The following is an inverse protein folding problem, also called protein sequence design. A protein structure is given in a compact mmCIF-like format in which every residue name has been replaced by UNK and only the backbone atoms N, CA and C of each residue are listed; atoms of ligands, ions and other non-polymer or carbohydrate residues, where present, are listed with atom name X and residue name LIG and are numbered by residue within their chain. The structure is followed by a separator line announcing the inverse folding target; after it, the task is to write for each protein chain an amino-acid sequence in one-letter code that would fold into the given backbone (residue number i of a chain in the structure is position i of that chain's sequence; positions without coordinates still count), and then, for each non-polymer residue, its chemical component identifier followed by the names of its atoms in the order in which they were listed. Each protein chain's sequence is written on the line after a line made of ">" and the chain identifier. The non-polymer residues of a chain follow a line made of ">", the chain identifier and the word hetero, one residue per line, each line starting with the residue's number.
data_IF_452165909096
#
_entry.id   IF_452165909096
#
_cell.length_a   1.000
_cell.length_b   1.000
_cell.length_c   1.000
_cell.angle_alpha   90.00
_cell.angle_beta   90.00
_cell.angle_gamma   90.00
#
_symmetry.space_group_name_H-M   'P 1'
#
loop_
_entity.id
_entity.type
_entity.pdbx_description
1 polymer ?
#
# COMPACT_ATOMS: atom_id res chain seq x y z
N UNK A 1 -12.51 16.58 -1.82
CA UNK A 1 -12.29 14.63 -0.94
C UNK A 1 -12.02 14.11 -2.00
N UNK A 2 -12.51 13.82 -3.15
CA UNK A 2 -12.58 13.00 -4.18
C UNK A 2 -10.93 13.31 -4.76
N UNK A 3 -11.38 14.81 -5.05
CA UNK A 3 -9.88 15.66 -5.75
C UNK A 3 -8.46 15.22 -5.48
N UNK A 4 -8.56 15.35 -3.64
CA UNK A 4 -7.43 15.45 -3.24
C UNK A 4 -6.66 13.75 -2.97
N UNK A 5 -7.84 12.88 -3.10
CA UNK A 5 -7.39 11.31 -2.82
C UNK A 5 -7.03 11.06 -4.44
N UNK A 6 -7.70 11.19 -5.59
CA UNK A 6 -6.88 11.69 -6.81
C UNK A 6 -5.36 11.81 -7.03
N UNK A 7 -5.23 12.64 -6.59
CA UNK A 7 -3.93 13.33 -6.16
C UNK A 7 -2.78 12.15 -6.26
N UNK A 8 -2.51 11.33 -5.48
CA UNK A 8 -2.41 10.00 -5.20
C UNK A 8 -2.05 9.29 -6.37
N UNK A 9 -2.34 9.81 -7.38
CA UNK A 9 -1.58 8.48 -8.53
C UNK A 9 -0.50 9.01 -9.00
N UNK A 10 -0.22 10.68 -8.64
CA UNK A 10 0.82 11.20 -9.07
C UNK A 10 1.84 10.51 -8.11
N UNK A 11 1.87 10.20 -7.08
CA UNK A 11 3.15 9.84 -6.01
C UNK A 11 3.11 8.08 -6.41
N UNK A 12 4.24 7.73 -6.17
CA UNK A 12 4.60 6.38 -5.78
C UNK A 12 4.57 6.23 -4.36
N UNK A 13 4.26 4.72 -4.66
CA UNK A 13 3.99 4.12 -3.51
C UNK A 13 5.87 2.71 -3.57
N UNK A 14 5.07 1.88 -3.90
CA UNK A 14 6.43 1.18 -3.82
C UNK A 14 6.20 0.36 -6.07
N UNK A 15 7.47 1.02 -6.15
CA UNK A 15 8.21 0.55 -7.25
C UNK A 15 7.53 0.56 -8.36
N UNK A 16 6.00 0.52 -8.84
CA UNK A 16 5.26 1.02 -9.99
C UNK A 16 4.02 1.10 -9.82
N UNK A 17 3.40 0.82 -8.21
CA UNK A 17 2.25 1.34 -7.81
C UNK A 17 2.44 2.58 -7.09
N UNK A 18 1.44 3.80 -7.63
CA UNK A 18 0.99 4.83 -7.33
C UNK A 18 -0.08 4.46 -5.57
N UNK A 19 0.13 5.44 -5.12
CA UNK A 19 -0.74 5.42 -3.73
C UNK A 19 -2.15 5.42 -3.84
N UNK A 20 -2.41 5.92 -4.97
CA UNK A 20 -3.97 5.53 -5.05
C UNK A 20 -4.39 4.49 -5.23
N UNK A 21 -3.72 3.66 -6.06
CA UNK A 21 -3.89 2.08 -6.35
C UNK A 21 -3.54 0.95 -5.54
N UNK A 22 -2.83 1.51 -4.09
CA UNK A 22 -2.70 0.88 -3.39
C UNK A 22 -3.57 0.81 -2.06
N UNK A 23 -3.97 2.62 -1.81
CA UNK A 23 -4.72 2.78 -0.87
C UNK A 23 -6.75 2.25 -1.06
N UNK A 24 -6.40 2.28 -2.47
CA UNK A 24 -7.70 1.51 -3.14
C UNK A 24 -7.43 -0.31 -2.88
N UNK A 25 -7.04 -0.84 -2.82
CA UNK A 25 -6.34 -2.29 -2.56
C UNK A 25 -6.87 -2.24 -1.28
N UNK A 26 -6.08 -1.51 -0.10
CA UNK A 26 -5.85 -1.99 1.07
C UNK A 26 -7.85 -1.33 1.37
N UNK A 27 -8.30 -0.53 1.04
CA UNK A 27 -9.71 0.12 1.82
C UNK A 27 -10.72 -1.00 0.91
N UNK A 28 -10.64 -1.60 -0.51
CA UNK A 28 -11.61 -2.51 -0.34
C UNK A 28 -11.19 -4.40 0.29
N UNK A 29 -10.09 -4.38 0.76
CA UNK A 29 -9.83 -5.47 1.42
C UNK A 29 -10.54 -5.35 3.06
N UNK A 30 -10.02 -4.38 3.39
CA UNK A 30 -10.30 -3.72 4.76
C UNK A 30 -11.59 -3.86 4.45
N UNK A 31 -13.04 -3.18 3.66
CA UNK A 31 -14.36 -3.78 3.59
C UNK A 31 -14.66 -4.69 3.56
N UNK A 32 -14.43 -5.40 3.03
CA UNK A 32 -14.83 -6.96 2.87
C UNK A 32 -14.11 -7.64 4.35
N UNK A 33 -13.15 -7.85 4.67
CA UNK A 33 -13.09 -8.44 6.14
C UNK A 33 -13.45 -7.93 7.56
N UNK A 34 -13.67 -6.56 7.43
CA UNK A 34 -14.50 -5.73 8.24
C UNK A 34 -15.61 -6.27 8.72
N UNK A 35 -16.10 -6.20 7.14
CA UNK A 35 -18.23 -6.34 7.04
C UNK A 35 -18.24 -7.85 7.63
N UNK A 36 -16.71 -9.26 7.31
CA UNK A 36 -17.20 -10.64 7.47
C UNK A 36 -16.72 -10.78 9.07
N UNK A 37 -16.27 -9.96 9.41
CA UNK A 37 -15.65 -10.05 11.43
C UNK A 37 -16.94 -9.11 12.07
N UNK A 38 -17.89 -8.35 11.72
CA UNK A 38 -18.82 -7.82 11.75
C UNK A 38 -18.63 -6.34 12.79
N UNK A 39 -17.46 -5.64 11.93
CA UNK A 39 -16.66 -4.19 12.51
C UNK A 39 -17.31 -3.24 11.58
N UNK A 40 -16.98 -2.31 11.91
CA UNK A 40 -17.57 -0.97 11.59
C UNK A 40 -16.80 -0.91 10.13
N UNK A 41 -17.59 -1.72 9.35
CA UNK A 41 -16.62 -1.68 7.52
C UNK A 41 -16.77 -0.76 6.62
N UNK A 42 -17.67 0.44 7.12
CA UNK A 42 -17.82 1.80 6.44
C UNK A 42 -16.28 2.63 7.21
N UNK A 43 -15.71 2.73 8.14
CA UNK A 43 -14.85 3.46 9.16
C UNK A 43 -13.67 2.37 8.28
N UNK A 44 -13.65 1.33 8.44
CA UNK A 44 -12.01 0.43 7.74
C UNK A 44 -11.94 0.85 7.01
N UNK A 45 -13.22 1.00 5.72
CA UNK A 45 -12.97 1.10 4.14
C UNK A 45 -12.52 2.43 3.93
N UNK A 46 -13.00 3.62 4.77
CA UNK A 46 -12.69 4.92 4.65
C UNK A 46 -11.28 5.38 4.99
N UNK A 47 -11.26 5.22 6.35
CA UNK A 47 -9.93 5.10 7.14
C UNK A 47 -8.85 4.27 6.27
N UNK A 48 -8.89 3.12 5.54
CA UNK A 48 -7.92 2.97 4.78
C UNK A 48 -7.80 3.46 3.41
N UNK A 49 -8.94 4.11 2.82
CA UNK A 49 -8.68 4.75 1.75
C UNK A 49 -7.95 5.76 1.74
N UNK A 50 -8.07 6.72 3.34
CA UNK A 50 -7.22 8.26 3.29
C UNK A 50 -5.98 7.59 4.00
N UNK A 51 -5.45 6.13 4.71
CA UNK A 51 -4.39 5.90 5.38
C UNK A 51 -3.13 6.88 4.99
N UNK A 52 -2.43 7.03 3.56
CA UNK A 52 -1.63 7.34 2.87
C UNK A 52 -1.68 8.82 2.11
N UNK A 53 -2.83 9.68 2.58
CA UNK A 53 -3.42 10.66 2.05
C UNK A 53 -2.20 12.27 2.32
N UNK A 54 -0.62 11.76 1.95
CA UNK A 54 0.37 12.45 2.38
C UNK A 54 1.04 12.69 0.78
N UNK A 55 1.68 13.82 0.81
CA UNK A 55 2.04 14.67 -0.51
C UNK A 55 3.47 14.59 0.00
N UNK A 56 4.32 14.75 0.55
CA UNK A 56 5.53 14.80 1.05
C UNK A 56 6.42 14.03 0.01
N UNK A 57 7.40 14.44 -0.62
CA UNK A 57 8.65 13.46 -0.49
C UNK A 57 9.30 13.08 0.32
N UNK A 58 9.74 12.49 0.87
CA UNK A 58 10.99 12.46 2.30
C UNK A 58 11.75 12.16 0.88
N UNK A 59 13.46 12.56 1.09
CA UNK A 59 14.54 11.92 1.54
C UNK A 59 15.04 10.65 1.86
N UNK A 60 14.36 10.57 3.46
CA UNK A 60 14.54 9.34 3.90
C UNK A 60 13.92 8.52 4.06
N UNK A 61 13.61 7.37 3.64
CA UNK A 61 12.75 6.42 4.22
C UNK A 61 12.18 6.28 5.71
N UNK A 62 13.32 6.54 6.14
CA UNK A 62 13.06 6.13 8.29
C UNK A 62 12.00 7.38 8.22
N UNK A 63 12.28 8.71 7.88
CA UNK A 63 11.74 9.71 8.29
C UNK A 63 10.43 9.76 7.91
N UNK A 64 10.23 8.86 6.24
CA UNK A 64 8.83 8.75 5.78
C UNK A 64 8.09 7.79 6.67
N UNK A 65 8.39 6.84 7.25
CA UNK A 65 8.13 5.48 7.86
C UNK A 65 7.47 6.02 9.46
N UNK A 66 8.50 7.78 9.85
CA UNK A 66 8.07 7.91 11.37
C UNK A 66 6.70 9.19 10.73
N UNK A 67 6.61 10.16 9.90
CA UNK A 67 5.90 11.08 10.07
C UNK A 67 5.19 11.08 9.06
N UNK A 68 4.60 10.29 7.84
CA UNK A 68 3.88 10.50 7.25
C UNK A 68 2.35 9.99 7.34
N UNK A 69 1.92 9.03 8.50
CA UNK A 69 0.66 8.69 9.04
C UNK A 69 0.07 10.52 9.70
N UNK A 70 0.94 11.27 10.08
CA UNK A 70 0.81 12.33 10.66
C UNK A 70 0.22 13.53 9.89
N UNK A 71 0.96 13.85 8.72
CA UNK A 71 0.79 14.56 7.16
C UNK A 71 -0.52 14.10 6.86
N UNK A 72 -0.62 12.18 6.76
CA UNK A 72 -2.22 11.99 6.00
C UNK A 72 -3.23 12.34 6.98
N UNK A 73 -3.41 12.15 8.31
CA UNK A 73 -4.17 12.82 9.15
C UNK A 73 -4.56 14.08 8.98
N UNK A 74 -3.58 15.39 9.18
CA UNK A 74 -3.67 16.12 8.99
C UNK A 74 -4.59 17.10 7.74
N UNK A 75 -3.85 16.01 6.78
CA UNK A 75 -4.65 16.45 5.16
C UNK A 75 -6.28 15.62 5.17
N UNK A 76 -6.51 14.44 5.56
CA UNK A 76 -7.77 14.19 5.72
C UNK A 76 -8.51 15.06 6.44
N UNK A 77 -7.85 15.55 7.87
CA UNK A 77 -8.92 16.45 8.67
C UNK A 77 -9.72 17.94 7.53
N UNK A 78 -8.59 18.13 6.56
CA UNK A 78 -8.80 19.29 5.93
C UNK A 78 -9.95 19.03 5.06
N UNK A 79 -10.06 18.14 4.74
CA UNK A 79 -11.05 17.21 3.31
C UNK A 79 -11.72 16.62 3.77
N UNK A 80 -12.21 16.12 5.24
CA UNK A 80 -13.56 15.40 5.63
C UNK A 80 -13.75 15.41 6.76
N UNK A 81 -15.00 15.19 7.54
CA UNK A 81 -14.47 15.17 8.97
C UNK A 81 -14.77 13.10 9.51
N UNK A 82 -13.69 13.23 10.24
CA UNK A 82 -13.22 11.54 10.31
C UNK A 82 -14.13 11.17 11.69
N UNK A 83 -14.18 10.31 12.02
CA UNK A 83 -14.56 9.88 13.18
C UNK A 83 -13.23 9.08 14.20
N UNK A 84 -13.29 8.72 15.51
CA UNK A 84 -12.73 8.21 16.33
C UNK A 84 -11.62 7.14 15.77
N UNK A 85 -12.68 6.49 14.74
CA UNK A 85 -12.04 4.68 14.25
C UNK A 85 -11.20 5.18 12.93
N UNK A 86 -11.75 6.48 12.58
CA UNK A 86 -10.79 6.80 11.48
C UNK A 86 -9.48 7.01 11.40
N UNK A 87 -9.50 7.90 12.39
CA UNK A 87 -8.12 8.83 13.20
C UNK A 87 -7.50 8.29 13.77
N UNK A 88 -7.68 6.92 14.24
CA UNK A 88 -6.89 5.95 14.66
C UNK A 88 -6.82 5.25 13.76
N UNK A 89 -7.24 4.61 12.88
CA UNK A 89 -6.54 3.86 11.47
C UNK A 89 -6.08 4.70 10.67
N UNK A 90 -5.78 5.93 10.31
CA UNK A 90 -5.25 6.65 9.35
C UNK A 90 -3.58 7.00 10.39
N UNK A 91 -3.24 7.18 11.72
CA UNK A 91 -2.73 7.61 12.81
C UNK A 91 -2.35 6.78 13.33
N UNK A 92 -2.39 5.00 13.17
CA UNK A 92 -2.02 4.49 13.32
C UNK A 92 -1.56 2.85 12.50
N UNK A 93 -2.12 2.89 11.66
CA UNK A 93 -1.51 1.81 10.40
C UNK A 93 -0.37 1.67 10.04
N UNK A 94 0.95 2.56 10.76
CA UNK A 94 2.47 1.67 10.85
C UNK A 94 2.40 0.87 12.06
N UNK A 95 1.90 0.45 12.80
CA UNK A 95 1.87 -0.55 13.66
C UNK A 95 2.69 -1.86 13.23
N UNK A 96 3.04 -2.29 13.62
CA UNK A 96 3.89 -2.29 15.07
C UNK A 96 5.37 -1.06 14.59
N UNK A 97 5.79 -0.59 13.70
CA UNK A 97 6.79 0.06 13.24
C UNK A 97 6.93 1.65 13.80
N UNK A 98 5.74 2.08 14.39
CA UNK A 98 5.47 3.21 15.21
C UNK A 98 5.47 2.90 16.53
N UNK A 99 5.26 2.01 17.13
CA UNK A 99 4.80 0.96 18.16
C UNK A 99 3.70 1.57 18.87
N UNK A 100 3.25 2.54 18.33
CA UNK A 100 2.09 3.18 19.00
C UNK A 100 0.62 2.23 18.81
N UNK A 101 0.10 1.97 19.43
CA UNK A 101 -1.16 0.44 19.57
C UNK A 101 -1.88 1.64 18.89
N UNK A 102 -2.92 0.35 17.75
CA UNK A 102 -4.00 0.97 17.87
C UNK A 102 -5.09 0.74 18.71
N UNK A 103 -5.79 1.70 19.00
CA UNK A 103 -7.38 1.60 19.88
C UNK A 103 -8.26 0.88 20.02
N UNK A 104 -8.41 0.64 18.25
CA UNK A 104 -9.76 0.09 17.70
C UNK A 104 -9.54 -1.29 16.99
N UNK A 105 -10.13 -2.06 16.80
CA UNK A 105 -10.11 -3.59 16.20
C UNK A 105 -10.23 -3.38 14.80
N UNK A 106 -10.91 -2.16 13.89
CA UNK A 106 -10.61 -2.28 12.62
C UNK A 106 -9.22 -1.49 12.52
N UNK A 107 -8.53 -0.41 13.34
CA UNK A 107 -7.20 -0.01 12.79
C UNK A 107 -6.21 -1.30 12.94
N UNK A 108 -6.26 -2.26 13.75
CA UNK A 108 -5.26 -3.42 13.56
C UNK A 108 -5.92 -4.25 12.37
N UNK A 109 -7.11 -4.42 11.70
CA UNK A 109 -7.26 -4.64 10.70
C UNK A 109 -6.64 -4.44 9.76
N UNK A 110 -6.80 -2.78 9.85
CA UNK A 110 -6.24 -2.12 8.66
C UNK A 110 -5.00 -1.97 8.40
N UNK A 111 -3.99 -1.96 9.92
CA UNK A 111 -2.66 -2.03 9.66
C UNK A 111 -2.45 -3.56 9.03
N UNK A 112 -2.40 -4.32 9.65
CA UNK A 112 -2.22 -6.05 9.02
C UNK A 112 -2.82 -5.87 7.32
N UNK A 113 -3.80 -5.69 7.03
CA UNK A 113 -4.49 -5.76 5.35
C UNK A 113 -3.34 -4.58 4.38
N UNK A 114 -2.79 -3.17 5.32
CA UNK A 114 -1.76 -2.77 4.83
C UNK A 114 -0.50 -3.21 4.59
N UNK A 115 0.11 -4.02 5.31
CA UNK A 115 1.04 -4.96 5.19
C UNK A 115 1.19 -5.75 4.21
N UNK A 116 -0.16 -6.58 4.23
CA UNK A 116 -0.35 -7.54 3.15
C UNK A 116 -0.73 -7.34 1.78
N UNK A 117 -0.99 -6.40 1.51
CA UNK A 117 -1.18 -5.52 0.41
C UNK A 117 0.38 -5.20 -0.53
N UNK A 118 0.97 -4.48 0.85
CA UNK A 118 2.46 -3.86 0.40
C UNK A 118 3.39 -5.47 0.00
N UNK A 119 3.30 -6.15 0.84
CA UNK A 119 4.43 -7.63 0.43
C UNK A 119 3.45 -8.24 -0.56
N UNK A 120 2.20 -8.18 -1.29
CA UNK A 120 1.82 -8.90 -2.24
C UNK A 120 1.95 -8.17 -3.71
N UNK A 121 2.12 -7.04 -3.58
CA UNK A 121 2.78 -5.87 -4.09
C UNK A 121 3.82 -6.09 -4.71
N UNK A 122 4.94 -6.67 -3.96
CA UNK A 122 6.49 -6.85 -4.12
C UNK A 122 6.60 -8.27 -4.89
N UNK A 123 5.93 -9.06 -4.40
CA UNK A 123 5.76 -10.56 -4.51
C UNK A 123 5.52 -10.75 -6.05
N UNK A 124 4.26 -9.82 -6.38
CA UNK A 124 3.61 -10.31 -7.85
C UNK A 124 4.95 -9.64 -8.75
N UNK A 125 5.54 -8.22 -8.39
CA UNK A 125 6.65 -7.58 -8.82
C UNK A 125 8.19 -9.06 -9.25
N UNK A 126 8.82 -8.80 -8.30
CA UNK A 126 9.61 -10.15 -7.70
C UNK A 126 9.37 -11.69 -9.25
N UNK A 127 7.82 -12.35 -9.06
CA UNK A 127 7.80 -13.22 -9.85
C UNK A 127 7.43 -12.69 -11.32
N UNK A 128 7.27 -11.57 -11.73
CA UNK A 128 7.21 -10.56 -13.17
C UNK A 128 8.83 -10.74 -13.48
N UNK A 129 9.80 -10.42 -12.61
CA UNK A 129 11.50 -10.23 -12.70
C UNK A 129 11.65 -11.41 -12.83
N UNK A 130 11.57 -12.55 -12.22
CA UNK A 130 12.15 -13.73 -12.35
C UNK A 130 11.47 -14.21 -13.93
N UNK A 131 10.09 -14.34 -13.94
CA UNK A 131 9.73 -15.23 -15.05
C UNK A 131 10.49 -14.11 -16.63
N UNK A 132 10.60 -12.77 -16.45
CA UNK A 132 11.47 -12.35 -17.93
C UNK A 132 12.30 -12.11 -17.51
N UNK A 133 13.22 -12.95 -16.95
CA UNK A 133 14.72 -13.16 -16.85
C UNK A 133 14.90 -14.52 -16.74
N UNK A 134 14.15 -15.44 -16.54
CA UNK A 134 14.33 -16.77 -17.03
C UNK A 134 13.89 -17.01 -18.65
N UNK A 135 13.02 -16.26 -19.21
CA UNK A 135 12.63 -15.97 -20.72
C UNK A 135 13.80 -15.63 -21.44
N UNK A 136 14.73 -14.66 -20.87
CA UNK A 136 15.89 -14.10 -21.41
C UNK A 136 16.95 -15.32 -21.49
N UNK A 137 17.18 -16.13 -20.31
CA UNK A 137 18.01 -17.17 -20.44
C UNK A 137 17.69 -18.02 -21.17
N UNK A 138 16.38 -18.66 -21.02
CA UNK A 138 16.34 -19.73 -22.19
C UNK A 138 16.68 -19.01 -23.91
N UNK A 139 16.19 -18.19 -24.10
CA UNK A 139 16.64 -17.42 -25.46
C UNK A 139 18.33 -17.60 -25.46
N UNK A 140 18.76 -17.38 -24.91
CA UNK A 140 20.23 -16.99 -24.91
C UNK A 140 20.96 -18.23 -25.24
N UNK A 141 20.24 -19.40 -24.43
CA UNK A 141 20.56 -21.56 -24.42
C UNK A 141 20.05 -21.58 -25.47
N UNK A 142 18.95 -21.49 -26.22
CA UNK A 142 17.98 -21.42 -27.87
C UNK A 142 19.60 -20.72 -28.75
N UNK A 143 19.68 -19.67 -28.38
CA UNK A 143 20.85 -18.99 -29.90
C UNK A 143 22.14 -19.53 -29.92
N UNK A 144 22.63 -20.44 -28.50
CA UNK A 144 23.80 -21.28 -28.18
C UNK A 144 23.93 -22.28 -28.69
N UNK A 145 22.89 -23.06 -28.42
CA UNK A 145 22.75 -24.43 -29.28
C UNK A 145 23.20 -24.56 -30.84
N UNK A 146 22.06 -23.35 -31.63
CA UNK A 146 22.19 -22.48 -32.75
C UNK A 146 23.53 -22.84 -33.94
N UNK A 147 24.37 -21.75 -32.96
CA UNK A 147 25.68 -21.26 -33.08
C UNK A 147 26.55 -22.41 -33.28
N UNK A 148 26.52 -23.54 -32.45
CA UNK A 148 27.40 -24.70 -32.43
C UNK A 148 27.23 -25.71 -33.15
N UNK A 149 25.52 -26.28 -33.79
CA UNK A 149 25.61 -26.89 -34.72
C UNK A 149 25.91 -26.67 -36.14
N UNK A 150 26.31 -25.18 -36.27
CA UNK A 150 26.60 -24.66 -37.74
C UNK A 150 28.39 -24.31 -37.85
N UNK A 151 29.07 -25.09 -36.92
CA UNK A 151 30.53 -25.16 -36.98
C UNK A 151 30.59 -26.56 -37.19
#
# INVERSE_FOLDING_TARGET
>A
MLEDVQKLKNYRHHLKINRLSHSINVSYYSYIFAKKFGYDYKSAARGALLHDLFFSEYKNRFQSLRTHHKEALENAEKICNLNDIERDIILKHMFPVTRERPKYKESYLVAFIDDYCSVFEISDRLSKIFLKSSHKFTQYIRLRKKTNENT
#
